data_IF_056251704219
#
_entry.id   IF_056251704219
#
_cell.length_a   1.000
_cell.length_b   1.000
_cell.length_c   1.000
_cell.angle_alpha   90.00
_cell.angle_beta   90.00
_cell.angle_gamma   90.00
#
_symmetry.space_group_name_H-M   'P 1'
#
loop_
_entity.id
_entity.type
_entity.pdbx_description
1 polymer ?
#
# COMPACT_ATOMS: atom_id res chain seq x y z
N UNK A 1 25.93 -13.65 -8.24
CA UNK A 1 25.16 -13.47 -6.89
C UNK A 1 24.63 -12.39 -6.60
N UNK A 2 23.16 -12.61 -6.08
CA UNK A 2 22.23 -11.89 -6.03
C UNK A 2 22.26 -11.46 -4.22
N UNK A 3 22.37 -10.05 -3.63
CA UNK A 3 22.20 -9.29 -2.77
C UNK A 3 20.86 -9.14 -2.55
N UNK A 4 20.01 -9.21 -1.29
CA UNK A 4 18.64 -8.49 -1.10
C UNK A 4 18.97 -8.21 0.66
N UNK A 5 18.78 -7.05 0.85
CA UNK A 5 18.16 -6.31 2.07
C UNK A 5 16.81 -5.87 2.14
N UNK A 6 15.88 -7.13 3.58
CA UNK A 6 14.73 -7.05 3.19
C UNK A 6 14.14 -6.09 4.18
N UNK A 7 12.83 -5.36 4.40
CA UNK A 7 12.07 -4.51 5.43
C UNK A 7 12.92 -4.95 6.69
N UNK A 8 12.75 -6.16 6.98
CA UNK A 8 12.74 -6.52 8.20
C UNK A 8 14.49 -6.32 8.55
N UNK A 9 15.51 -5.98 7.85
CA UNK A 9 16.67 -5.83 8.03
C UNK A 9 17.25 -6.79 7.84
N UNK A 10 17.10 -8.02 7.48
CA UNK A 10 17.45 -9.04 7.32
C UNK A 10 18.22 -9.30 5.70
N UNK A 11 19.55 -9.58 5.98
CA UNK A 11 20.71 -9.35 4.42
C UNK A 11 20.47 -10.65 3.71
N UNK A 12 20.03 -10.77 2.59
CA UNK A 12 20.21 -11.98 1.97
C UNK A 12 21.26 -12.41 0.81
N UNK A 13 21.77 -13.02 0.73
CA UNK A 13 23.09 -13.17 -0.33
C UNK A 13 22.46 -14.64 -1.23
N UNK A 14 22.44 -14.34 -2.54
CA UNK A 14 21.90 -15.56 -3.03
C UNK A 14 23.04 -15.92 -3.69
N UNK A 15 23.70 -16.88 -3.87
CA UNK A 15 25.42 -17.62 -4.57
C UNK A 15 24.90 -19.13 -5.47
N UNK A 16 26.27 -18.95 -6.66
CA UNK A 16 25.84 -20.77 -6.58
C UNK A 16 26.57 -21.71 -5.46
N UNK A 17 25.97 -22.70 -5.62
CA UNK A 17 26.78 -23.99 -5.03
C UNK A 17 28.01 -24.10 -4.66
N UNK A 18 28.62 -23.79 -5.52
CA UNK A 18 30.24 -23.55 -5.84
C UNK A 18 30.78 -22.48 -5.47
N UNK A 19 30.27 -21.49 -5.34
CA UNK A 19 30.78 -20.56 -4.26
C UNK A 19 31.58 -20.32 -2.81
N UNK A 20 33.07 -20.02 -3.21
CA UNK A 20 33.99 -19.82 -1.94
C UNK A 20 32.96 -19.36 -0.87
N UNK A 21 33.19 -19.07 0.73
CA UNK A 21 33.14 -18.57 1.23
C UNK A 21 33.57 -17.02 1.48
N UNK A 22 35.15 -17.13 0.39
CA UNK A 22 35.67 -15.65 0.37
C UNK A 22 35.15 -15.27 -0.85
N UNK A 23 34.72 -15.93 -1.59
CA UNK A 23 33.99 -15.15 -2.55
C UNK A 23 32.82 -14.62 -2.58
N UNK A 24 31.92 -14.81 -1.62
CA UNK A 24 30.62 -14.65 -0.89
C UNK A 24 31.14 -13.28 -0.13
N UNK A 25 32.13 -13.80 0.89
CA UNK A 25 32.50 -12.38 1.49
C UNK A 25 32.73 -11.09 0.62
N UNK A 26 33.79 -11.31 0.02
CA UNK A 26 33.84 -10.28 -0.92
C UNK A 26 32.93 -9.43 -1.20
N UNK A 27 32.24 -10.38 -2.31
CA UNK A 27 31.37 -10.16 -3.13
C UNK A 27 30.11 -8.97 -1.47
N UNK A 28 30.19 -9.29 -0.55
CA UNK A 28 29.26 -8.84 0.60
C UNK A 28 30.03 -7.32 0.81
N UNK A 29 31.61 -7.67 1.04
CA UNK A 29 31.89 -5.92 1.24
C UNK A 29 31.83 -5.16 0.21
N UNK A 30 32.25 -5.55 -1.28
CA UNK A 30 32.00 -5.01 -2.24
C UNK A 30 30.39 -3.96 -2.26
N UNK A 31 29.70 -4.14 -1.81
CA UNK A 31 28.40 -3.77 -2.00
C UNK A 31 28.24 -3.65 -0.12
N UNK A 32 28.71 -3.62 0.81
CA UNK A 32 28.59 -2.81 2.45
C UNK A 32 27.94 -1.52 2.23
N UNK A 33 28.48 -0.76 1.92
CA UNK A 33 28.28 0.56 1.72
C UNK A 33 26.35 0.83 1.18
N UNK A 34 26.20 0.06 0.15
CA UNK A 34 25.11 -0.02 -0.31
C UNK A 34 23.99 -0.80 0.67
N UNK A 35 24.83 -1.84 1.26
CA UNK A 35 23.68 -2.71 2.28
C UNK A 35 23.47 -2.13 3.56
N UNK A 36 24.75 -1.07 4.13
CA UNK A 36 24.11 0.08 4.82
C UNK A 36 23.08 0.95 4.55
N UNK A 37 23.05 1.27 3.38
CA UNK A 37 22.14 2.59 3.45
C UNK A 37 20.92 1.47 3.33
N UNK A 38 21.10 0.89 2.84
CA UNK A 38 19.07 -0.15 3.30
C UNK A 38 19.05 -0.10 3.97
N UNK A 39 20.03 -1.08 4.81
CA UNK A 39 19.85 -0.75 6.51
C UNK A 39 19.54 -0.01 7.66
N UNK A 40 19.69 1.14 7.14
CA UNK A 40 19.79 2.61 7.87
C UNK A 40 18.35 3.12 7.40
N UNK A 41 17.98 3.21 5.74
CA UNK A 41 16.48 3.73 5.34
C UNK A 41 15.54 2.63 5.97
N UNK A 42 15.38 1.59 5.88
CA UNK A 42 14.80 0.76 6.39
C UNK A 42 14.60 0.51 8.28
N UNK A 43 15.38 0.79 8.79
CA UNK A 43 15.41 1.00 10.07
C UNK A 43 15.03 2.68 10.71
N UNK A 44 15.11 3.42 10.27
CA UNK A 44 14.78 4.76 9.91
C UNK A 44 13.14 5.11 9.68
N UNK A 45 12.53 4.01 8.65
CA UNK A 45 11.60 3.70 8.04
C UNK A 45 10.41 3.21 9.37
N UNK A 46 11.10 1.89 10.14
CA UNK A 46 10.05 1.43 10.95
C UNK A 46 10.32 2.27 12.02
N UNK A 47 11.12 3.28 12.64
CA UNK A 47 11.33 3.84 13.71
C UNK A 47 9.88 4.88 14.21
N UNK A 48 9.32 5.02 12.85
CA UNK A 48 8.44 6.20 13.16
C UNK A 48 6.80 5.78 12.89
N UNK A 49 6.58 3.56 12.60
CA UNK A 49 5.21 3.16 12.52
C UNK A 49 4.97 2.32 13.66
N UNK A 50 4.20 2.78 14.50
CA UNK A 50 3.91 1.99 15.89
C UNK A 50 2.84 1.06 15.07
N UNK A 51 2.82 -0.02 15.59
CA UNK A 51 1.70 -1.05 15.42
C UNK A 51 0.10 -0.06 15.65
N UNK A 52 -0.63 -0.04 15.09
CA UNK A 52 -2.22 0.35 14.85
C UNK A 52 -2.99 -0.16 16.36
N UNK A 53 -3.27 0.37 16.86
CA UNK A 53 -4.17 -0.25 18.21
C UNK A 53 -5.44 -0.25 18.23
N UNK A 54 -5.98 0.98 16.90
CA UNK A 54 -7.60 1.14 17.21
C UNK A 54 -8.29 1.39 18.01
N UNK A 55 -7.67 2.77 18.90
CA UNK A 55 -8.17 3.51 20.04
C UNK A 55 -8.73 5.19 19.30
N UNK A 56 -9.04 5.64 20.11
CA UNK A 56 -9.38 6.94 19.81
C UNK A 56 -8.69 7.81 19.81
N UNK A 57 -8.23 8.71 19.14
CA UNK A 57 -7.12 9.88 19.04
C UNK A 57 -5.76 9.16 17.54
N UNK A 58 -5.70 7.93 17.48
CA UNK A 58 -4.74 7.44 16.38
C UNK A 58 -5.71 8.12 14.79
N UNK A 59 -4.56 8.56 14.47
CA UNK A 59 -4.26 8.99 13.29
C UNK A 59 -5.02 7.99 11.64
N UNK A 60 -5.62 8.08 10.87
CA UNK A 60 -6.37 7.02 10.03
C UNK A 60 -5.89 8.02 8.67
N UNK A 61 -6.07 7.62 7.65
CA UNK A 61 -5.65 8.32 6.23
C UNK A 61 -6.40 8.25 5.14
N UNK A 62 -7.62 8.94 4.70
CA UNK A 62 -7.78 8.76 3.44
C UNK A 62 -8.11 9.18 2.60
N UNK A 63 -7.72 9.46 0.89
CA UNK A 63 -7.37 10.32 0.03
C UNK A 63 -6.07 11.23 0.54
N UNK A 64 -5.19 11.08 0.77
CA UNK A 64 -3.95 11.52 1.40
C UNK A 64 -3.91 12.60 2.47
N UNK A 65 -5.27 12.43 3.07
CA UNK A 65 -5.35 13.65 4.35
C UNK A 65 -5.68 12.65 5.42
N UNK A 66 -5.48 12.91 6.89
CA UNK A 66 -5.16 12.63 8.44
C UNK A 66 -6.63 12.99 8.94
N UNK A 67 -7.13 11.70 9.18
CA UNK A 67 -8.39 11.66 10.29
C UNK A 67 -8.11 11.14 11.62
N UNK A 68 -8.67 11.73 12.35
CA UNK A 68 -8.86 10.93 14.08
C UNK A 68 -9.72 9.99 14.31
N UNK A 69 -9.31 8.72 14.41
CA UNK A 69 -10.14 7.75 14.57
C UNK A 69 -11.04 8.21 16.17
N UNK A 70 -12.07 8.25 15.78
CA UNK A 70 -13.05 8.31 17.06
C UNK A 70 -14.12 6.51 17.63
N UNK A 71 -13.92 6.34 18.74
CA UNK A 71 -14.83 5.11 18.90
C UNK A 71 -15.76 5.39 19.50
N UNK A 72 -16.83 5.27 19.00
CA UNK A 72 -18.22 5.27 19.81
C UNK A 72 -18.98 4.17 20.57
N UNK A 73 -18.96 4.39 22.09
CA UNK A 73 -20.16 2.94 22.24
C UNK A 73 -21.43 3.77 22.59
N UNK A 74 -22.40 3.12 21.41
CA UNK A 74 -23.74 3.55 21.89
C UNK A 74 -24.93 2.46 21.33
N UNK A 75 -25.13 1.30 22.63
CA UNK A 75 -26.51 0.85 22.07
C UNK A 75 -27.82 0.17 21.50
N UNK A 76 -27.61 1.78 21.06
CA UNK A 76 -29.38 1.49 21.31
C UNK A 76 -28.81 1.88 18.77
N UNK A 77 -27.67 2.53 18.61
CA UNK A 77 -27.12 2.88 17.37
C UNK A 77 -26.48 1.20 16.37
N UNK A 78 -26.80 1.12 15.32
CA UNK A 78 -26.13 -0.04 14.48
C UNK A 78 -24.56 0.61 14.54
N UNK A 79 -24.29 -0.31 14.35
CA UNK A 79 -22.52 -0.68 13.75
C UNK A 79 -22.23 0.20 12.88
N UNK A 80 -21.44 0.88 12.69
CA UNK A 80 -21.29 2.01 11.70
C UNK A 80 -19.28 2.77 11.80
N UNK A 81 -19.31 2.84 10.63
CA UNK A 81 -18.14 3.84 9.82
C UNK A 81 -18.83 4.83 9.45
N UNK A 82 -17.99 6.20 9.82
CA UNK A 82 -18.50 7.30 9.16
C UNK A 82 -17.26 8.16 9.19
N UNK A 83 -17.13 8.96 8.14
CA UNK A 83 -16.17 9.82 7.67
C UNK A 83 -17.37 11.29 7.65
N UNK A 84 -16.78 12.16 9.32
CA UNK A 84 -17.58 13.35 8.94
C UNK A 84 -17.07 14.13 10.01
N UNK A 85 -16.79 15.77 9.81
CA UNK A 85 -16.19 16.81 10.81
C UNK A 85 -14.80 16.17 10.57
N UNK A 86 -13.59 15.51 9.91
CA UNK A 86 -12.48 15.40 9.95
C UNK A 86 -11.80 14.07 10.92
N UNK A 87 -13.07 13.35 11.23
CA UNK A 87 -13.25 12.57 12.50
C UNK A 87 -13.56 11.15 11.25
N UNK A 88 -12.78 9.58 11.69
CA UNK A 88 -13.63 8.80 11.00
C UNK A 88 -13.90 7.79 12.12
N UNK A 89 -15.25 8.04 12.67
CA UNK A 89 -16.31 7.51 13.62
C UNK A 89 -16.58 6.26 13.41
N UNK A 90 -15.89 5.28 14.55
CA UNK A 90 -16.82 4.20 14.81
C UNK A 90 -17.98 3.89 15.48
N UNK A 91 -18.53 3.19 15.05
CA UNK A 91 -19.61 2.97 16.03
C UNK A 91 -20.15 1.31 17.20
N UNK A 92 -19.43 1.21 17.56
CA UNK A 92 -19.90 -0.31 18.28
C UNK A 92 -21.31 -0.87 19.09
N UNK A 93 -22.24 -1.46 18.86
CA UNK A 93 -23.62 -1.61 19.09
C UNK A 93 -23.46 -2.62 20.59
N UNK A 94 -22.91 -1.60 21.73
CA UNK A 94 -22.60 -2.56 22.89
C UNK A 94 -22.01 -1.55 24.17
N UNK A 95 -22.24 -1.64 25.06
CA UNK A 95 -21.82 -1.21 26.29
C UNK A 95 -20.15 -1.61 26.26
N UNK A 96 -18.93 -0.96 26.08
CA UNK A 96 -17.12 -0.99 26.21
C UNK A 96 -16.75 -0.93 27.29
N UNK A 97 -17.31 -0.23 28.16
CA UNK A 97 -16.54 0.18 29.39
C UNK A 97 -16.28 -0.66 30.42
N UNK A 98 -16.32 -2.53 30.03
CA UNK A 98 -15.58 -3.13 30.63
C UNK A 98 -14.53 -4.09 29.63
N UNK A 99 -14.79 -3.45 28.32
CA UNK A 99 -13.36 -4.46 27.52
C UNK A 99 -11.90 -3.92 27.63
N UNK A 100 -11.27 -4.60 27.13
CA UNK A 100 -9.60 -4.27 27.24
C UNK A 100 -9.21 -3.66 25.79
N UNK A 101 -8.33 -3.14 26.02
CA UNK A 101 -7.73 -2.40 24.25
C UNK A 101 -7.71 -3.23 23.08
N UNK A 102 -7.39 -4.92 23.70
CA UNK A 102 -7.18 -5.95 22.44
C UNK A 102 -8.26 -6.38 22.04
N UNK A 103 -9.64 -6.65 22.83
CA UNK A 103 -10.67 -7.01 22.99
C UNK A 103 -11.73 -5.44 21.97
N UNK A 104 -11.48 -4.58 21.88
CA UNK A 104 -11.91 -3.42 21.71
C UNK A 104 -11.57 -3.33 20.12
N UNK A 105 -9.98 -3.55 19.95
CA UNK A 105 -9.36 -3.35 18.85
C UNK A 105 -9.61 -4.38 17.46
N UNK A 106 -10.06 -6.02 18.51
CA UNK A 106 -10.40 -6.74 17.41
C UNK A 106 -12.02 -6.91 16.71
N UNK A 107 -12.48 -5.82 17.37
CA UNK A 107 -13.76 -5.36 16.88
C UNK A 107 -14.23 -4.02 16.09
N UNK A 108 -13.12 -3.52 16.27
CA UNK A 108 -12.95 -1.79 15.87
C UNK A 108 -12.19 -2.11 14.07
N UNK A 109 -11.63 -3.05 14.05
CA UNK A 109 -10.02 -3.24 13.05
C UNK A 109 -10.97 -3.67 11.85
N UNK A 110 -11.74 -4.63 11.89
CA UNK A 110 -12.67 -5.20 10.57
C UNK A 110 -14.16 -4.51 10.44
N UNK A 111 -14.37 -3.43 10.59
CA UNK A 111 -15.19 -2.34 10.61
C UNK A 111 -14.43 -1.17 9.74
N UNK A 112 -12.92 -1.14 10.09
CA UNK A 112 -12.38 -0.45 9.34
C UNK A 112 -11.81 -0.63 7.87
N UNK A 113 -11.72 -2.09 8.31
CA UNK A 113 -10.75 -2.60 7.44
C UNK A 113 -12.02 -2.72 5.93
N UNK A 114 -13.61 -3.05 6.12
CA UNK A 114 -14.66 -3.16 5.44
C UNK A 114 -14.49 -1.79 5.07
N UNK A 115 -14.58 -1.05 5.53
CA UNK A 115 -15.02 0.58 4.98
C UNK A 115 -14.07 0.99 3.96
N UNK A 116 -12.71 0.62 4.27
CA UNK A 116 -11.63 0.70 3.28
C UNK A 116 -11.92 0.45 2.40
N UNK A 117 -12.33 -0.87 2.56
CA UNK A 117 -12.81 -2.07 0.89
C UNK A 117 -13.57 -1.52 0.30
N UNK A 118 -14.60 -0.66 0.79
CA UNK A 118 -15.87 -0.24 -0.14
C UNK A 118 -15.66 1.16 -0.53
N UNK A 119 -14.35 1.78 0.37
CA UNK A 119 -13.72 3.18 -0.07
C UNK A 119 -12.98 2.65 -1.57
N UNK A 120 -12.06 2.72 -1.07
CA UNK A 120 -11.58 1.60 -2.92
C UNK A 120 -12.23 0.88 -3.49
N UNK A 121 -13.04 0.10 -3.86
CA UNK A 121 -13.60 -0.30 -4.56
C UNK A 121 -14.70 0.89 -5.31
N UNK A 122 -14.78 2.19 -4.84
CA UNK A 122 -16.17 2.85 -5.22
C UNK A 122 -14.64 4.09 -6.12
N UNK A 123 -13.71 4.25 -5.47
CA UNK A 123 -12.38 5.21 -5.82
C UNK A 123 -11.94 4.95 -7.16
N UNK A 124 -11.21 3.40 -6.66
CA UNK A 124 -10.67 2.75 -7.61
C UNK A 124 -11.53 2.63 -9.25
N UNK A 125 -12.48 2.29 -8.75
CA UNK A 125 -13.57 2.26 -10.28
C UNK A 125 -13.75 3.84 -10.61
N UNK A 126 -14.24 4.85 -10.16
CA UNK A 126 -13.86 5.98 -10.32
C UNK A 126 -12.78 6.13 -11.23
N UNK A 127 -11.41 5.97 -10.64
CA UNK A 127 -10.29 6.24 -11.24
C UNK A 127 -9.91 5.60 -12.44
N UNK A 128 -9.85 4.16 -12.52
CA UNK A 128 -10.07 3.40 -13.66
C UNK A 128 -10.59 4.32 -14.87
N UNK A 129 -11.98 4.30 -14.75
CA UNK A 129 -12.80 5.42 -15.51
C UNK A 129 -12.07 6.16 -16.46
N UNK A 130 -11.81 6.95 -15.13
CA UNK A 130 -11.10 8.36 -15.79
C UNK A 130 -9.84 8.25 -16.13
N UNK A 131 -8.96 6.79 -16.19
CA UNK A 131 -7.75 7.38 -16.81
C UNK A 131 -7.34 6.40 -18.29
N UNK A 132 -8.82 5.38 -17.97
CA UNK A 132 -8.38 4.37 -19.22
C UNK A 132 -8.57 5.28 -20.34
N UNK A 133 -9.31 6.27 -21.11
CA UNK A 133 -9.27 7.22 -21.88
C UNK A 133 -7.73 8.06 -22.27
N UNK A 134 -6.58 7.40 -21.56
CA UNK A 134 -5.36 7.72 -21.65
C UNK A 134 -4.76 6.38 -21.96
N UNK A 135 -4.84 5.63 -21.49
CA UNK A 135 -4.23 4.69 -21.71
C UNK A 135 -4.99 3.85 -23.91
N UNK A 136 -4.61 3.74 -24.12
CA UNK A 136 -5.12 3.55 -25.50
C UNK A 136 -4.91 2.24 -26.13
N UNK A 137 -3.88 1.72 -25.78
CA UNK A 137 -3.72 0.31 -25.54
C UNK A 137 -4.35 -0.51 -24.91
N UNK A 138 -5.28 -0.20 -24.34
CA UNK A 138 -6.20 -1.31 -23.93
C UNK A 138 -7.43 -1.41 -24.38
N UNK A 139 -7.91 -2.40 -24.51
CA UNK A 139 -8.71 -2.62 -25.28
C UNK A 139 -10.23 -3.19 -23.80
N UNK A 140 -11.43 -2.43 -24.47
CA UNK A 140 -12.64 -2.58 -23.41
C UNK A 140 -12.59 -1.99 -21.80
N UNK A 141 -13.04 -2.40 -20.59
CA UNK A 141 -12.81 -2.11 -19.70
C UNK A 141 -11.77 -2.81 -18.98
N UNK A 142 -10.69 -3.33 -18.10
CA UNK A 142 -10.27 -4.27 -17.43
C UNK A 142 -11.25 -4.39 -16.14
N UNK A 143 -10.74 -5.82 -16.18
CA UNK A 143 -11.61 -6.01 -14.77
C UNK A 143 -11.12 -6.12 -13.54
N UNK A 144 -11.26 -5.18 -12.49
CA UNK A 144 -10.17 -5.42 -10.96
C UNK A 144 -10.86 -5.88 -10.21
N UNK A 145 -9.84 -6.72 -8.71
CA UNK A 145 -10.25 -7.09 -7.61
C UNK A 145 -9.66 -6.48 -6.17
N UNK A 146 -9.77 -6.37 -5.68
CA UNK A 146 -9.70 -5.41 -4.37
C UNK A 146 -8.78 -6.59 -3.85
N UNK A 147 -7.80 -6.94 -2.94
CA UNK A 147 -7.31 -7.72 -2.51
C UNK A 147 -6.18 -7.10 -1.53
N UNK A 148 -5.88 -7.56 -0.02
CA UNK A 148 -4.72 -7.01 0.45
C UNK A 148 -3.46 -7.68 0.33
N UNK A 149 -2.61 -6.87 0.06
CA UNK A 149 -0.95 -7.13 -0.46
C UNK A 149 -0.17 -6.94 0.69
N UNK A 150 0.92 -7.38 0.89
CA UNK A 150 2.07 -7.47 1.93
C UNK A 150 2.75 -6.63 1.55
N UNK A 151 3.63 -6.37 0.23
CA UNK A 151 4.37 -6.03 -0.78
C UNK A 151 4.30 -5.29 -1.75
N UNK A 152 2.59 -4.90 -2.20
CA UNK A 152 2.64 -4.27 -3.68
C UNK A 152 0.65 -3.37 -3.53
N UNK A 153 0.98 -2.40 -3.90
CA UNK A 153 -0.24 -1.80 -4.47
C UNK A 153 -1.30 -2.44 -5.39
N UNK A 154 -0.38 -3.11 -6.53
CA UNK A 154 -1.38 -3.45 -7.37
C UNK A 154 -0.77 -4.72 -8.00
N UNK A 155 -1.22 -5.52 -9.05
CA UNK A 155 -0.59 -6.42 -9.72
C UNK A 155 -1.33 -6.56 -11.38
N UNK A 156 -0.96 -6.60 -12.13
CA UNK A 156 -1.59 -7.02 -13.61
C UNK A 156 -1.39 -8.89 -13.62
N UNK A 157 -2.14 -9.36 -13.98
CA UNK A 157 -2.29 -10.81 -14.44
C UNK A 157 -2.38 -10.99 -16.31
N UNK A 158 -1.45 -11.70 -16.39
CA UNK A 158 -1.60 -11.85 -17.80
C UNK A 158 -2.70 -11.72 -19.18
N UNK A 159 -3.95 -11.98 -18.48
CA UNK A 159 -5.19 -11.84 -18.76
C UNK A 159 -6.00 -10.63 -18.68
N UNK A 160 -4.57 -9.51 -18.57
CA UNK A 160 -5.27 -8.46 -17.92
C UNK A 160 -5.67 -7.87 -17.20
N UNK A 161 -6.32 -8.63 -16.10
CA UNK A 161 -7.25 -8.44 -14.86
C UNK A 161 -6.09 -7.98 -13.84
N UNK A 162 -6.53 -6.75 -13.34
CA UNK A 162 -5.91 -5.87 -12.26
C UNK A 162 -6.04 -6.53 -10.35
N UNK A 163 -5.29 -6.92 -9.88
CA UNK A 163 -5.43 -6.42 -8.54
C UNK A 163 -5.26 -5.02 -7.35
N UNK A 164 -5.70 -4.82 -6.79
CA UNK A 164 -5.19 -3.32 -6.17
C UNK A 164 -5.62 -3.70 -4.51
N UNK A 165 -4.76 -3.04 -4.23
CA UNK A 165 -4.33 -2.91 -2.40
C UNK A 165 -5.71 -2.10 -1.89
N UNK A 166 -6.39 -2.49 -1.50
CA UNK A 166 -7.60 -1.64 -0.84
C UNK A 166 -6.74 -0.52 0.21
N UNK A 167 -5.62 -0.83 0.81
CA UNK A 167 -4.35 0.42 1.56
C UNK A 167 -4.00 1.51 0.49
N UNK A 168 -4.18 1.25 -0.93
CA UNK A 168 -3.98 2.19 -1.71
C UNK A 168 -4.94 3.51 -1.04
N UNK A 169 -5.63 3.32 -1.28
CA UNK A 169 -7.27 4.30 -0.73
C UNK A 169 -6.73 5.77 0.19
N UNK A 170 -5.82 4.87 0.66
CA UNK A 170 -5.12 5.91 2.22
C UNK A 170 -4.41 7.21 1.44
N UNK A 171 -3.63 6.46 0.27
CA UNK A 171 -2.44 7.35 -0.41
C UNK A 171 -3.31 8.69 -1.07
N UNK A 172 -2.42 9.65 -1.65
CA UNK A 172 -3.29 10.61 -2.21
C UNK A 172 -3.79 10.55 -3.78
N UNK A 173 -4.65 11.33 -4.26
CA UNK A 173 -5.65 10.59 -5.33
C UNK A 173 -4.22 10.69 -6.72
N UNK A 174 -3.64 11.02 -7.17
CA UNK A 174 -2.48 10.86 -7.95
C UNK A 174 -1.41 9.94 -7.71
N UNK A 175 -1.45 9.33 -6.88
CA UNK A 175 -0.72 8.17 -6.67
C UNK A 175 -1.70 6.69 -6.43
N UNK A 176 -2.83 7.02 -6.20
CA UNK A 176 -3.84 5.68 -7.08
C UNK A 176 -3.83 6.02 -8.43
N UNK A 177 -3.66 7.01 -9.12
CA UNK A 177 -3.45 6.84 -10.43
C UNK A 177 -2.47 6.79 -11.12
N UNK A 178 -1.38 6.84 -10.71
CA UNK A 178 0.07 6.14 -10.85
C UNK A 178 -0.06 4.59 -10.94
N UNK A 179 -0.73 4.31 -9.80
CA UNK A 179 -0.80 2.51 -9.45
C UNK A 179 -1.61 2.29 -10.57
N UNK A 180 -2.78 2.68 -10.77
CA UNK A 180 -3.53 2.30 -12.08
C UNK A 180 -3.24 2.23 -13.10
N UNK A 181 -2.56 3.75 -13.51
CA UNK A 181 -1.72 3.77 -14.62
C UNK A 181 -0.43 2.62 -15.01
N UNK A 182 -0.24 2.82 -13.74
CA UNK A 182 1.58 1.69 -13.46
C UNK A 182 0.97 -0.11 -14.38
N UNK A 183 -0.63 -0.67 -13.32
CA UNK A 183 -0.82 -1.68 -14.14
C UNK A 183 -1.78 -1.96 -15.44
N UNK A 184 -1.95 -0.96 -16.07
CA UNK A 184 -2.69 -0.70 -17.26
C UNK A 184 -1.27 -1.23 -17.99
N UNK A 185 -0.47 -0.04 -17.56
CA UNK A 185 0.81 -0.61 -19.02
C UNK A 185 0.87 -1.92 -18.98
N UNK A 186 1.16 -2.48 -17.97
CA UNK A 186 1.74 -4.34 -18.19
C UNK A 186 0.46 -5.00 -18.76
N UNK A 187 -0.99 -4.50 -19.21
CA UNK A 187 -1.23 -5.21 -20.52
C UNK A 187 -0.72 -5.08 -21.47
N UNK A 188 -0.01 -4.02 -22.08
CA UNK A 188 0.65 -4.11 -23.31
C UNK A 188 2.11 -4.59 -22.84
N UNK A 189 2.82 -4.10 -21.58
CA UNK A 189 4.37 -4.39 -21.54
C UNK A 189 4.62 -5.45 -19.99
N UNK A 190 4.50 -6.54 -20.49
CA UNK A 190 4.97 -7.31 -18.70
C UNK A 190 5.74 -7.23 -17.94
N UNK A 191 6.92 -6.40 -18.82
CA UNK A 191 8.21 -6.52 -17.82
C UNK A 191 8.44 -4.67 -17.82
N UNK A 192 9.04 -4.02 -16.84
CA UNK A 192 9.68 -2.97 -16.73
C UNK A 192 10.79 -2.29 -17.68
N UNK A 193 9.98 -2.70 -19.07
CA UNK A 193 11.60 -2.45 -19.98
C UNK A 193 11.28 -1.07 -20.59
N UNK A 194 12.45 -0.49 -21.31
CA UNK A 194 12.62 1.03 -21.73
C UNK A 194 10.66 1.49 -22.30
N UNK A 195 9.83 0.28 -22.92
CA UNK A 195 8.81 0.66 -23.73
C UNK A 195 7.70 0.72 -22.48
N UNK A 196 7.86 -0.03 -21.53
CA UNK A 196 7.04 0.20 -20.35
C UNK A 196 6.95 1.72 -19.81
N UNK A 197 8.25 2.48 -19.54
CA UNK A 197 8.51 3.44 -18.66
C UNK A 197 8.05 4.48 -20.03
N UNK A 198 8.61 4.11 -21.01
CA UNK A 198 7.78 5.53 -22.09
C UNK A 198 6.12 5.24 -22.57
N UNK A 199 5.40 4.45 -22.15
CA UNK A 199 4.12 4.15 -22.24
C UNK A 199 3.55 4.79 -20.66
N UNK A 200 4.11 4.64 -19.70
CA UNK A 200 4.00 5.80 -18.40
C UNK A 200 4.27 7.07 -18.69
N UNK A 201 5.28 7.38 -18.97
CA UNK A 201 5.77 8.93 -19.31
C UNK A 201 4.83 9.11 -19.89
N UNK A 202 3.90 8.93 -21.50
CA UNK A 202 3.34 9.48 -21.78
C UNK A 202 2.39 9.51 -21.57
N UNK A 203 1.40 9.01 -20.37
CA UNK A 203 -0.20 8.97 -19.62
C UNK A 203 0.16 9.97 -18.53
N UNK A 204 0.91 9.86 -18.00
CA UNK A 204 1.54 10.57 -16.64
C UNK A 204 3.43 10.96 -16.42
N UNK A 205 3.71 12.07 -16.72
CA UNK A 205 5.25 12.64 -17.63
C UNK A 205 5.48 12.81 -15.89
N UNK A 206 5.01 12.78 -14.80
CA UNK A 206 5.64 13.03 -13.18
C UNK A 206 5.75 12.25 -13.06
N UNK A 207 5.47 11.32 -13.07
CA UNK A 207 5.27 9.48 -12.55
C UNK A 207 6.21 9.54 -11.34
N UNK A 208 7.55 10.14 -11.48
CA UNK A 208 8.81 9.26 -10.96
C UNK A 208 8.05 10.30 -9.42
N UNK A 209 8.01 11.12 -9.92
CA UNK A 209 7.87 12.49 -8.60
C UNK A 209 6.59 12.01 -7.31
N UNK A 210 5.22 11.00 -8.22
CA UNK A 210 4.30 10.51 -7.87
C UNK A 210 4.71 9.35 -6.69
N UNK A 211 5.76 8.38 -7.56
CA UNK A 211 5.94 7.10 -7.14
C UNK A 211 6.63 7.12 -6.17
N UNK A 212 8.18 8.14 -5.60
CA UNK A 212 8.54 8.69 -4.92
C UNK A 212 7.96 8.75 -3.27
N UNK A 213 7.21 9.93 -3.57
CA UNK A 213 6.16 10.34 -2.53
C UNK A 213 5.05 9.62 -1.96
N UNK A 214 4.59 8.10 -2.70
CA UNK A 214 4.02 6.78 -2.64
C UNK A 214 4.82 6.04 -1.99
N UNK A 215 6.11 5.99 -2.22
CA UNK A 215 6.66 5.05 -1.97
C UNK A 215 7.64 5.43 -0.08
N UNK A 216 7.60 6.62 -0.17
CA UNK A 216 7.89 7.60 1.21
C UNK A 216 6.40 7.34 1.92
N UNK A 217 5.39 6.90 1.70
CA UNK A 217 4.03 6.70 2.40
C UNK A 217 3.73 5.13 2.80
N UNK A 218 4.45 4.34 1.99
CA UNK A 218 4.38 3.29 2.03
C UNK A 218 4.03 1.94 3.38
N UNK A 219 4.94 2.47 4.28
CA UNK A 219 4.96 2.16 5.52
C UNK A 219 3.80 2.37 6.51
N UNK A 220 3.64 3.56 6.10
CA UNK A 220 2.55 4.28 7.46
C UNK A 220 0.97 3.71 6.88
N UNK A 221 0.87 3.10 5.55
CA UNK A 221 0.00 2.60 5.28
C UNK A 221 -0.40 1.12 4.86
N UNK A 222 0.79 0.58 4.90
CA UNK A 222 0.75 -0.90 4.50
C UNK A 222 1.08 -1.53 6.27
N UNK A 223 1.79 -0.62 7.22
CA UNK A 223 1.93 -1.54 8.65
C UNK A 223 0.46 -1.70 9.51
N UNK A 224 -0.08 -2.93 9.06
CA UNK A 224 -1.28 -2.94 9.56
C UNK A 224 -0.98 -4.67 10.23
#
# INVERSE_FOLDING_TARGET
>A
MLIKVHPDQRVVATAPKEASEQAIHEAMLKRARWIWQNLQSFAEQKNHVLPKRYISGESQFYLGRRYVLKVISDPEQVMSVKLSRGKLNVVLRQDSSGMTEQQRASKVKPLIDNWYQQKAKAIFHERLNELLPKATWVTGIPSFRIMAMKKQWGSCSAKGNLILNPHLVKAPKECIDYVILHELCHIAEHNHSERFWRLLTQVMPNWKAVKDKLDGMAEQYLNE
#
